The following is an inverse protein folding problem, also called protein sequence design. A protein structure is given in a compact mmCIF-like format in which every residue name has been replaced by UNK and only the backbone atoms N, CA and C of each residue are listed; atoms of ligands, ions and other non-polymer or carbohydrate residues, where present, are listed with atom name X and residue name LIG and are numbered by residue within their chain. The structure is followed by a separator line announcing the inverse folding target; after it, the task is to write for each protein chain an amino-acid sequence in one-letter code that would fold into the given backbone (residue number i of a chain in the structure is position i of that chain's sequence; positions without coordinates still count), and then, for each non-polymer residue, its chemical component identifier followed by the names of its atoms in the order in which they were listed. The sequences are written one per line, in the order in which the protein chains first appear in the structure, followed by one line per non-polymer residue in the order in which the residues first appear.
data_IF_351305163804
#
_entry.id   IF_351305163804
#
_cell.length_a   1.000
_cell.length_b   1.000
_cell.length_c   1.000
_cell.angle_alpha   90.00
_cell.angle_beta   90.00
_cell.angle_gamma   90.00
#
_symmetry.space_group_name_H-M   'P 1'
#
loop_
_entity.id
_entity.type
_entity.pdbx_description
1 polymer ?
2 non-polymer ?
3 water ?
#
# COMPACT_ATOMS: atom_id res chain seq x y z
N UNK A 5 24.44 -13.07 24.43
CA UNK A 5 25.02 -12.13 23.48
C UNK A 5 25.46 -10.80 24.11
N UNK A 6 26.69 -10.29 23.79
CA UNK A 6 27.13 -9.01 24.38
C UNK A 6 26.27 -7.84 23.90
N UNK A 7 25.72 -7.07 24.86
CA UNK A 7 24.84 -5.94 24.58
C UNK A 7 25.60 -4.64 24.33
N UNK A 8 25.59 -4.17 23.07
CA UNK A 8 26.23 -2.92 22.67
C UNK A 8 25.22 -1.82 22.95
N UNK A 9 25.23 -1.33 24.20
CA UNK A 9 24.33 -0.30 24.70
C UNK A 9 24.56 1.03 24.03
N UNK A 10 25.80 1.34 23.64
CA UNK A 10 26.12 2.58 22.94
C UNK A 10 25.57 2.54 21.51
N UNK A 11 25.54 1.33 20.88
CA UNK A 11 24.97 1.16 19.52
C UNK A 11 23.49 1.49 19.50
N UNK A 12 22.74 0.91 20.44
CA UNK A 12 21.30 1.08 20.58
C UNK A 12 20.92 2.53 20.85
N UNK A 13 21.69 3.24 21.70
CA UNK A 13 21.49 4.67 22.02
C UNK A 13 21.67 5.50 20.74
N UNK A 14 22.68 5.14 19.93
CA UNK A 14 22.96 5.81 18.66
C UNK A 14 21.83 5.57 17.67
N UNK A 15 21.31 4.32 17.61
CA UNK A 15 20.22 4.02 16.66
C UNK A 15 18.95 4.82 17.01
N UNK A 16 18.69 4.97 18.32
CA UNK A 16 17.54 5.71 18.80
C UNK A 16 17.61 7.19 18.35
N UNK A 17 18.75 7.82 18.60
CA UNK A 17 18.91 9.24 18.22
C UNK A 17 18.91 9.40 16.69
N UNK A 18 19.59 8.49 15.98
CA UNK A 18 19.67 8.56 14.54
C UNK A 18 18.27 8.45 13.90
N UNK A 19 17.41 7.57 14.47
CA UNK A 19 16.02 7.42 14.01
C UNK A 19 15.29 8.79 14.06
N UNK A 20 15.39 9.48 15.21
CA UNK A 20 14.74 10.79 15.35
C UNK A 20 15.28 11.81 14.32
N UNK A 21 16.62 11.89 14.21
CA UNK A 21 17.29 12.86 13.33
C UNK A 21 16.90 12.63 11.88
N UNK A 22 16.94 11.37 11.42
CA UNK A 22 16.57 11.09 10.06
C UNK A 22 15.11 11.48 9.75
N UNK A 23 14.20 11.19 10.67
CA UNK A 23 12.80 11.50 10.46
C UNK A 23 12.53 13.02 10.49
N UNK A 24 13.10 13.69 11.50
CA UNK A 24 12.88 15.11 11.73
C UNK A 24 13.56 16.02 10.72
N UNK A 25 14.76 15.66 10.29
CA UNK A 25 15.52 16.46 9.34
C UNK A 25 15.46 15.96 7.90
N UNK A 26 15.16 14.67 7.70
CA UNK A 26 15.25 14.08 6.38
C UNK A 26 16.67 13.56 6.20
N UNK A 27 16.89 12.54 5.33
CA UNK A 27 18.21 11.93 5.10
C UNK A 27 19.29 12.96 4.73
N UNK A 28 19.00 13.90 3.79
CA UNK A 28 19.96 14.90 3.27
C UNK A 28 20.45 15.88 4.33
N UNK A 29 19.52 16.52 5.04
CA UNK A 29 19.89 17.49 6.07
C UNK A 29 20.45 16.87 7.36
N UNK A 30 20.15 15.58 7.62
CA UNK A 30 20.68 14.87 8.78
C UNK A 30 22.20 14.75 8.63
N UNK A 31 22.91 14.94 9.73
CA UNK A 31 24.37 14.83 9.72
C UNK A 31 24.92 13.98 10.84
N UNK A 32 26.10 13.37 10.62
CA UNK A 32 26.79 12.56 11.63
C UNK A 32 27.15 13.40 12.86
N UNK A 33 27.58 14.67 12.66
CA UNK A 33 27.89 15.55 13.81
C UNK A 33 26.65 15.70 14.71
N UNK A 34 25.47 15.97 14.12
CA UNK A 34 24.21 16.13 14.83
C UNK A 34 23.84 14.85 15.60
N UNK A 35 23.97 13.70 14.93
CA UNK A 35 23.67 12.42 15.54
C UNK A 35 24.60 12.12 16.74
N UNK A 36 25.93 12.32 16.59
CA UNK A 36 26.88 12.11 17.68
C UNK A 36 26.56 12.97 18.87
N UNK A 37 26.33 14.26 18.64
CA UNK A 37 26.05 15.18 19.72
C UNK A 37 24.77 14.80 20.46
N UNK A 38 23.73 14.34 19.72
CA UNK A 38 22.45 13.95 20.31
C UNK A 38 22.61 12.77 21.26
N UNK A 39 23.54 11.89 20.95
CA UNK A 39 23.85 10.73 21.75
C UNK A 39 24.85 11.07 22.86
N UNK A 40 25.39 12.28 22.82
CA UNK A 40 26.38 12.72 23.80
C UNK A 40 27.74 12.05 23.64
N UNK A 41 28.09 11.68 22.39
CA UNK A 41 29.40 11.08 22.09
C UNK A 41 30.10 11.93 21.04
N UNK A 42 31.42 11.73 20.91
CA UNK A 42 32.18 12.44 19.91
C UNK A 42 31.92 11.78 18.55
N UNK A 43 32.15 12.52 17.45
CA UNK A 43 32.01 11.98 16.10
C UNK A 43 32.95 10.77 15.88
N UNK A 44 34.24 10.77 16.34
CA UNK A 44 35.06 9.54 16.17
C UNK A 44 34.45 8.31 16.85
N UNK A 45 33.81 8.50 18.02
CA UNK A 45 33.15 7.39 18.73
C UNK A 45 31.98 6.85 17.90
N UNK A 46 31.18 7.74 17.29
CA UNK A 46 30.10 7.34 16.40
C UNK A 46 30.66 6.46 15.28
N UNK A 47 31.80 6.85 14.69
CA UNK A 47 32.43 6.10 13.61
C UNK A 47 33.00 4.74 14.04
N UNK A 48 33.23 4.54 15.36
CA UNK A 48 33.69 3.24 15.87
C UNK A 48 32.50 2.23 15.85
N UNK A 49 31.24 2.73 15.77
CA UNK A 49 30.06 1.86 15.70
C UNK A 49 29.44 1.77 14.31
N UNK A 50 29.49 2.86 13.53
CA UNK A 50 28.92 2.90 12.18
C UNK A 50 29.93 3.44 11.20
N UNK A 51 30.06 2.78 10.06
CA UNK A 51 31.06 3.14 9.04
C UNK A 51 30.76 4.46 8.32
N UNK A 52 29.46 4.75 8.07
CA UNK A 52 29.01 5.91 7.29
C UNK A 52 27.60 6.30 7.66
N UNK A 53 27.12 7.45 7.14
CA UNK A 53 25.74 7.91 7.35
C UNK A 53 24.80 6.89 6.71
N UNK A 54 25.15 6.36 5.51
CA UNK A 54 24.30 5.34 4.85
C UNK A 54 24.23 4.02 5.62
N UNK A 55 25.36 3.52 6.14
CA UNK A 55 25.37 2.27 6.92
C UNK A 55 24.54 2.47 8.20
N UNK A 56 24.64 3.67 8.81
CA UNK A 56 23.83 3.99 9.99
C UNK A 56 22.33 4.06 9.61
N UNK A 57 21.99 4.68 8.46
CA UNK A 57 20.60 4.78 8.00
C UNK A 57 20.00 3.41 7.75
N UNK A 58 20.77 2.54 7.10
CA UNK A 58 20.33 1.18 6.83
C UNK A 58 20.18 0.38 8.12
N UNK A 59 21.05 0.61 9.13
CA UNK A 59 20.95 -0.06 10.44
C UNK A 59 19.68 0.44 11.18
N UNK A 60 19.39 1.74 11.07
CA UNK A 60 18.17 2.33 11.66
C UNK A 60 16.93 1.67 11.00
N UNK A 61 16.87 1.69 9.65
CA UNK A 61 15.75 1.08 8.92
C UNK A 61 15.59 -0.39 9.27
N UNK A 62 16.70 -1.14 9.33
CA UNK A 62 16.71 -2.56 9.68
C UNK A 62 16.13 -2.76 11.08
N UNK A 63 16.51 -1.93 12.06
CA UNK A 63 16.01 -2.02 13.43
C UNK A 63 14.46 -1.86 13.45
N UNK A 64 13.92 -0.84 12.75
CA UNK A 64 12.47 -0.62 12.71
C UNK A 64 11.76 -1.75 11.98
N UNK A 65 12.30 -2.19 10.83
CA UNK A 65 11.73 -3.31 10.06
C UNK A 65 11.71 -4.58 10.92
N UNK A 66 12.85 -4.89 11.60
CA UNK A 66 12.97 -6.06 12.47
C UNK A 66 11.96 -6.03 13.60
N UNK A 67 11.73 -4.83 14.22
CA UNK A 67 10.75 -4.65 15.29
C UNK A 67 9.34 -4.96 14.76
N UNK A 68 9.00 -4.50 13.54
CA UNK A 68 7.68 -4.74 12.97
C UNK A 68 7.51 -6.23 12.66
N UNK A 69 8.43 -6.79 11.86
CA UNK A 69 8.40 -8.21 11.46
C UNK A 69 8.38 -9.13 12.69
N UNK A 70 9.25 -8.88 13.69
CA UNK A 70 9.32 -9.71 14.90
C UNK A 70 8.03 -9.60 15.71
N UNK A 71 7.44 -8.40 15.78
CA UNK A 71 6.18 -8.17 16.48
C UNK A 71 5.05 -8.95 15.82
N UNK A 72 5.00 -8.94 14.49
CA UNK A 72 3.95 -9.63 13.71
C UNK A 72 4.16 -11.15 13.82
N UNK A 73 5.38 -11.62 13.56
CA UNK A 73 5.67 -13.04 13.65
C UNK A 73 5.42 -13.58 15.08
N UNK A 74 5.81 -12.81 16.13
CA UNK A 74 5.55 -13.23 17.52
C UNK A 74 4.03 -13.38 17.70
N UNK A 75 3.21 -12.46 17.15
CA UNK A 75 1.76 -12.58 17.23
C UNK A 75 1.26 -13.84 16.54
N UNK A 76 1.79 -14.14 15.35
CA UNK A 76 1.35 -15.31 14.58
C UNK A 76 1.83 -16.63 15.13
N UNK A 77 3.02 -16.61 15.73
CA UNK A 77 3.69 -17.82 16.22
C UNK A 77 3.42 -18.12 17.69
N UNK A 78 2.75 -17.21 18.43
CA UNK A 78 2.49 -17.46 19.85
C UNK A 78 0.98 -17.59 20.17
N UNK A 79 0.17 -17.88 19.13
CA UNK A 79 -1.28 -18.08 19.17
C UNK A 79 -1.63 -19.41 18.49
N UNK A 80 -2.69 -20.09 18.94
CA UNK A 80 -3.01 -21.45 18.47
C UNK A 80 -4.23 -21.60 17.52
N UNK A 81 -5.05 -20.56 17.36
CA UNK A 81 -6.16 -20.63 16.40
C UNK A 81 -6.24 -19.37 15.53
N UNK A 82 -6.89 -19.49 14.35
CA UNK A 82 -7.09 -18.49 13.30
C UNK A 82 -7.60 -17.17 13.80
N UNK A 83 -8.72 -17.22 14.52
CA UNK A 83 -9.37 -16.04 15.03
C UNK A 83 -8.50 -15.34 16.07
N UNK A 84 -7.89 -16.11 17.00
CA UNK A 84 -6.99 -15.56 18.02
C UNK A 84 -5.81 -14.87 17.34
N UNK A 85 -5.20 -15.58 16.36
CA UNK A 85 -4.04 -15.13 15.57
C UNK A 85 -4.38 -13.78 14.91
N UNK A 86 -5.59 -13.65 14.31
CA UNK A 86 -6.06 -12.42 13.69
C UNK A 86 -6.11 -11.27 14.72
N UNK A 87 -6.73 -11.51 15.89
CA UNK A 87 -6.81 -10.52 16.96
C UNK A 87 -5.44 -9.99 17.38
N UNK A 88 -4.50 -10.90 17.65
CA UNK A 88 -3.18 -10.54 18.17
C UNK A 88 -2.31 -9.89 17.08
N UNK A 89 -2.44 -10.35 15.84
CA UNK A 89 -1.64 -9.80 14.73
C UNK A 89 -2.10 -8.39 14.34
N UNK A 90 -3.43 -8.15 14.27
CA UNK A 90 -3.97 -6.79 14.03
C UNK A 90 -3.52 -5.84 15.15
N UNK A 91 -3.67 -6.30 16.42
CA UNK A 91 -3.21 -5.54 17.57
C UNK A 91 -1.71 -5.17 17.41
N UNK A 92 -0.89 -6.16 17.01
CA UNK A 92 0.53 -5.94 16.87
C UNK A 92 0.85 -4.88 15.82
N UNK A 93 0.09 -4.85 14.73
CA UNK A 93 0.34 -3.82 13.72
C UNK A 93 -0.06 -2.44 14.23
N UNK A 94 -1.26 -2.29 14.86
CA UNK A 94 -1.67 -0.99 15.41
C UNK A 94 -0.66 -0.55 16.45
N UNK A 95 -0.16 -1.51 17.26
CA UNK A 95 0.84 -1.19 18.30
C UNK A 95 2.11 -0.65 17.65
N UNK A 96 2.56 -1.30 16.57
CA UNK A 96 3.78 -0.83 15.90
C UNK A 96 3.61 0.60 15.38
N UNK A 97 2.56 0.86 14.61
CA UNK A 97 2.47 2.20 14.03
C UNK A 97 2.22 3.28 15.08
N UNK A 98 1.52 2.94 16.16
CA UNK A 98 1.25 3.95 17.19
C UNK A 98 2.49 4.17 18.05
N UNK A 99 3.17 3.09 18.40
CA UNK A 99 4.29 3.12 19.34
C UNK A 99 5.63 3.40 18.70
N UNK A 100 5.69 3.34 17.40
CA UNK A 100 6.98 3.58 16.70
C UNK A 100 6.75 4.58 15.61
N UNK A 101 6.53 5.85 16.02
CA UNK A 101 6.28 6.89 15.05
C UNK A 101 7.43 7.02 14.02
N UNK A 102 8.71 6.91 14.46
CA UNK A 102 9.87 6.99 13.55
C UNK A 102 9.84 5.83 12.56
N UNK A 103 9.65 4.63 13.08
CA UNK A 103 9.59 3.40 12.30
C UNK A 103 8.48 3.48 11.28
N UNK A 104 7.34 4.05 11.66
CA UNK A 104 6.20 4.23 10.76
C UNK A 104 6.54 5.15 9.57
N UNK A 105 7.15 6.31 9.85
CA UNK A 105 7.51 7.25 8.79
C UNK A 105 8.55 6.61 7.86
N UNK A 106 9.55 5.93 8.45
CA UNK A 106 10.68 5.33 7.68
C UNK A 106 10.26 4.16 6.77
N UNK A 107 9.22 3.43 7.18
CA UNK A 107 8.75 2.29 6.40
C UNK A 107 7.62 2.67 5.44
N UNK A 108 6.65 3.44 5.94
CA UNK A 108 5.43 3.74 5.20
C UNK A 108 5.34 5.12 4.53
N UNK A 109 6.12 6.10 4.97
CA UNK A 109 6.06 7.46 4.39
C UNK A 109 7.44 7.88 3.95
N UNK A 110 8.17 6.95 3.32
CA UNK A 110 9.54 7.19 2.92
C UNK A 110 9.70 7.62 1.47
N UNK A 111 10.29 8.82 1.27
CA UNK A 111 10.54 9.41 -0.05
C UNK A 111 11.79 8.82 -0.67
N UNK A 112 12.85 8.70 0.16
CA UNK A 112 14.20 8.21 -0.15
C UNK A 112 14.18 6.71 -0.50
N UNK A 113 13.58 6.36 -1.65
CA UNK A 113 13.45 5.01 -2.17
C UNK A 113 14.21 4.88 -3.53
N UNK A 114 14.95 5.95 -3.88
CA UNK A 114 15.76 6.09 -5.11
C UNK A 114 16.90 5.07 -5.20
N UNK A 115 17.47 4.67 -4.05
CA UNK A 115 18.56 3.70 -3.95
C UNK A 115 18.05 2.29 -3.63
N UNK A 116 18.66 1.25 -4.25
CA UNK A 116 18.19 -0.13 -4.05
C UNK A 116 18.30 -0.69 -2.63
N UNK A 117 19.31 -0.27 -1.84
CA UNK A 117 19.54 -0.79 -0.47
C UNK A 117 18.36 -0.50 0.46
N UNK A 118 17.77 0.68 0.35
CA UNK A 118 16.63 1.14 1.16
C UNK A 118 15.36 0.40 0.72
N UNK A 119 15.07 0.43 -0.60
CA UNK A 119 13.91 -0.22 -1.22
C UNK A 119 13.87 -1.74 -0.92
N UNK A 120 15.03 -2.41 -0.93
CA UNK A 120 15.16 -3.84 -0.64
C UNK A 120 14.81 -4.16 0.81
N UNK A 121 15.28 -3.30 1.76
CA UNK A 121 15.02 -3.44 3.20
C UNK A 121 13.53 -3.36 3.52
N UNK A 122 12.73 -2.70 2.65
CA UNK A 122 11.28 -2.60 2.79
C UNK A 122 10.55 -3.74 2.01
N UNK A 123 10.96 -4.01 0.74
CA UNK A 123 10.31 -5.04 -0.10
C UNK A 123 10.53 -6.48 0.39
N UNK A 124 11.67 -6.78 1.02
CA UNK A 124 11.94 -8.11 1.56
C UNK A 124 11.09 -8.28 2.83
N UNK A 125 10.89 -7.18 3.59
CA UNK A 125 10.12 -7.12 4.83
C UNK A 125 8.66 -7.41 4.59
N UNK A 126 8.01 -6.64 3.68
CA UNK A 126 6.58 -6.77 3.35
C UNK A 126 6.23 -8.21 2.91
N UNK A 127 7.09 -8.78 2.06
CA UNK A 127 6.96 -10.13 1.53
C UNK A 127 7.08 -11.18 2.63
N UNK A 128 7.99 -10.98 3.62
CA UNK A 128 8.18 -11.90 4.76
C UNK A 128 6.93 -11.98 5.64
N UNK A 129 6.27 -10.82 5.93
CA UNK A 129 5.01 -10.75 6.70
C UNK A 129 3.89 -11.43 5.91
N UNK A 130 3.83 -11.20 4.57
CA UNK A 130 2.81 -11.85 3.73
C UNK A 130 3.10 -13.37 3.69
N UNK A 131 4.40 -13.77 3.62
CA UNK A 131 4.79 -15.20 3.61
C UNK A 131 4.25 -15.89 4.85
N UNK A 132 4.40 -15.26 6.01
CA UNK A 132 3.94 -15.79 7.29
C UNK A 132 2.43 -15.97 7.30
N UNK A 133 1.69 -14.89 6.91
CA UNK A 133 0.24 -14.98 6.87
C UNK A 133 -0.17 -16.06 5.88
N UNK A 134 0.51 -16.14 4.70
CA UNK A 134 0.23 -17.15 3.70
C UNK A 134 0.42 -18.54 4.28
N UNK A 135 1.51 -18.77 5.02
CA UNK A 135 1.79 -20.10 5.61
C UNK A 135 0.65 -20.57 6.49
N UNK A 136 0.11 -19.64 7.31
CA UNK A 136 -1.02 -19.90 8.20
C UNK A 136 -2.33 -20.08 7.48
N UNK A 137 -2.64 -19.20 6.49
CA UNK A 137 -3.88 -19.27 5.72
C UNK A 137 -3.96 -20.50 4.84
N UNK A 138 -2.86 -20.81 4.12
CA UNK A 138 -2.85 -21.92 3.17
C UNK A 138 -2.98 -23.30 3.81
N UNK A 139 -2.44 -23.48 5.03
CA UNK A 139 -2.46 -24.75 5.77
C UNK A 139 -3.88 -25.30 6.01
N UNK A 140 -4.20 -26.49 5.44
CA UNK A 140 -5.53 -27.11 5.58
C UNK A 140 -6.70 -26.19 5.11
N UNK A 141 -6.45 -25.37 4.06
CA UNK A 141 -7.43 -24.44 3.49
C UNK A 141 -8.13 -25.05 2.28
N UNK A 142 -7.38 -25.89 1.55
CA UNK A 142 -7.88 -26.48 0.31
C UNK A 142 -7.81 -25.50 -0.84
N UNK A 143 -7.22 -24.31 -0.60
CA UNK A 143 -7.12 -23.28 -1.62
C UNK A 143 -5.98 -23.54 -2.57
N UNK A 144 -6.15 -23.08 -3.83
CA UNK A 144 -5.08 -23.03 -4.82
C UNK A 144 -4.01 -22.10 -4.14
N UNK A 145 -2.70 -22.45 -4.11
CA UNK A 145 -1.71 -21.63 -3.37
C UNK A 145 -1.66 -20.17 -3.80
N UNK A 146 -1.91 -19.89 -5.09
CA UNK A 146 -1.93 -18.50 -5.57
C UNK A 146 -3.15 -17.77 -5.04
N UNK A 147 -4.30 -18.48 -4.92
CA UNK A 147 -5.52 -17.91 -4.35
C UNK A 147 -5.28 -17.61 -2.86
N UNK A 148 -4.58 -18.53 -2.15
CA UNK A 148 -4.21 -18.40 -0.72
C UNK A 148 -3.23 -17.22 -0.55
N UNK A 149 -2.23 -17.08 -1.47
CA UNK A 149 -1.33 -15.91 -1.37
C UNK A 149 -2.11 -14.63 -1.65
N UNK A 150 -3.03 -14.67 -2.62
CA UNK A 150 -3.85 -13.48 -2.91
C UNK A 150 -4.64 -13.02 -1.70
N UNK A 151 -5.25 -13.95 -0.97
CA UNK A 151 -5.99 -13.69 0.27
C UNK A 151 -5.02 -13.12 1.34
N UNK A 152 -3.86 -13.74 1.56
CA UNK A 152 -2.84 -13.22 2.51
C UNK A 152 -2.49 -11.77 2.19
N UNK A 153 -2.28 -11.45 0.91
CA UNK A 153 -2.00 -10.08 0.46
C UNK A 153 -3.18 -9.16 0.84
N UNK A 154 -4.40 -9.58 0.53
CA UNK A 154 -5.62 -8.84 0.86
C UNK A 154 -5.84 -8.62 2.35
N UNK A 155 -5.54 -9.64 3.14
CA UNK A 155 -5.69 -9.61 4.59
C UNK A 155 -4.70 -8.64 5.21
N UNK A 156 -3.43 -8.69 4.77
CA UNK A 156 -2.40 -7.76 5.21
C UNK A 156 -2.80 -6.34 4.75
N UNK A 157 -3.18 -6.18 3.48
CA UNK A 157 -3.59 -4.89 2.93
C UNK A 157 -4.74 -4.22 3.67
N UNK A 158 -5.82 -4.98 3.92
CA UNK A 158 -7.02 -4.53 4.67
C UNK A 158 -6.62 -4.04 6.09
N UNK A 159 -5.76 -4.80 6.76
CA UNK A 159 -5.33 -4.51 8.12
C UNK A 159 -4.44 -3.27 8.18
N UNK A 160 -3.41 -3.20 7.31
CA UNK A 160 -2.51 -2.08 7.19
C UNK A 160 -3.31 -0.81 6.84
N UNK A 161 -4.13 -0.87 5.77
CA UNK A 161 -4.85 0.32 5.33
C UNK A 161 -5.84 0.84 6.37
N UNK A 162 -6.52 -0.04 7.12
CA UNK A 162 -7.44 0.41 8.18
C UNK A 162 -6.64 1.17 9.25
N UNK A 163 -5.54 0.53 9.70
CA UNK A 163 -4.66 1.11 10.73
C UNK A 163 -4.09 2.44 10.31
N UNK A 164 -3.58 2.50 9.06
CA UNK A 164 -3.02 3.74 8.54
C UNK A 164 -4.06 4.84 8.43
N UNK A 165 -5.31 4.50 8.03
CA UNK A 165 -6.33 5.51 7.99
C UNK A 165 -6.48 6.13 9.39
N UNK A 166 -6.64 5.27 10.40
CA UNK A 166 -6.84 5.69 11.77
C UNK A 166 -5.67 6.59 12.25
N UNK A 167 -4.42 6.18 12.02
CA UNK A 167 -3.27 6.99 12.46
C UNK A 167 -3.18 8.31 11.68
N UNK A 168 -3.24 8.23 10.34
CA UNK A 168 -3.12 9.40 9.46
C UNK A 168 -4.22 10.44 9.66
N UNK A 169 -5.40 10.02 10.18
CA UNK A 169 -6.52 10.92 10.46
C UNK A 169 -6.48 11.45 11.91
N UNK A 170 -5.34 11.26 12.57
CA UNK A 170 -5.06 11.69 13.93
C UNK A 170 -5.99 11.02 14.96
N UNK A 171 -6.19 9.68 14.82
CA UNK A 171 -6.94 8.86 15.78
C UNK A 171 -8.37 9.43 16.01
N UNK A 172 -9.20 9.47 14.94
CA UNK A 172 -10.54 10.08 15.06
C UNK A 172 -11.50 9.29 15.94
N UNK A 173 -11.19 8.00 16.15
CA UNK A 173 -11.91 7.10 17.05
C UNK A 173 -10.83 6.50 17.94
N UNK A 174 -11.23 5.90 19.09
CA UNK A 174 -10.21 5.34 19.97
C UNK A 174 -9.46 4.20 19.28
N UNK A 175 -8.23 3.95 19.72
CA UNK A 175 -7.44 2.82 19.25
C UNK A 175 -8.27 1.52 19.42
N UNK A 176 -8.93 1.34 20.57
CA UNK A 176 -9.69 0.11 20.80
C UNK A 176 -10.80 -0.07 19.77
N UNK A 177 -11.55 1.02 19.47
CA UNK A 177 -12.62 0.94 18.47
C UNK A 177 -12.02 0.64 17.09
N UNK A 178 -10.87 1.22 16.78
CA UNK A 178 -10.23 0.99 15.47
C UNK A 178 -9.77 -0.46 15.34
N UNK A 179 -9.12 -0.98 16.39
CA UNK A 179 -8.67 -2.39 16.40
C UNK A 179 -9.89 -3.31 16.26
N UNK A 180 -10.94 -3.06 17.08
CA UNK A 180 -12.17 -3.89 17.06
C UNK A 180 -12.85 -3.87 15.71
N UNK A 181 -12.94 -2.69 15.10
CA UNK A 181 -13.55 -2.56 13.77
C UNK A 181 -12.74 -3.28 12.71
N UNK A 182 -11.41 -3.15 12.76
CA UNK A 182 -10.54 -3.82 11.78
C UNK A 182 -10.63 -5.34 11.93
N UNK A 183 -10.49 -5.86 13.16
CA UNK A 183 -10.60 -7.32 13.40
C UNK A 183 -11.96 -7.88 12.95
N UNK A 184 -13.07 -7.23 13.33
CA UNK A 184 -14.39 -7.72 12.93
C UNK A 184 -14.59 -7.68 11.42
N UNK A 185 -14.05 -6.65 10.74
CA UNK A 185 -14.11 -6.59 9.28
C UNK A 185 -13.24 -7.72 8.66
N UNK A 186 -12.00 -7.91 9.15
CA UNK A 186 -11.16 -8.98 8.59
C UNK A 186 -11.78 -10.35 8.83
N UNK A 187 -12.44 -10.55 9.98
CA UNK A 187 -13.00 -11.85 10.30
C UNK A 187 -14.31 -12.14 9.58
N UNK A 188 -15.26 -11.22 9.66
CA UNK A 188 -16.59 -11.41 9.11
C UNK A 188 -16.86 -10.85 7.73
N UNK A 189 -15.94 -10.02 7.22
CA UNK A 189 -16.06 -9.40 5.91
C UNK A 189 -17.21 -8.39 5.85
N UNK A 190 -17.51 -7.90 4.64
CA UNK A 190 -18.57 -6.92 4.45
C UNK A 190 -19.95 -7.46 4.88
N UNK A 191 -20.12 -8.80 4.81
CA UNK A 191 -21.40 -9.46 5.17
C UNK A 191 -21.77 -9.20 6.62
N UNK A 192 -20.76 -9.03 7.50
CA UNK A 192 -20.98 -8.81 8.93
C UNK A 192 -20.64 -7.37 9.41
N UNK A 193 -20.46 -6.41 8.46
CA UNK A 193 -20.18 -5.00 8.78
C UNK A 193 -21.33 -4.33 9.56
N UNK A 194 -22.63 -4.51 9.18
CA UNK A 194 -23.70 -3.84 9.96
C UNK A 194 -23.77 -4.29 11.42
N UNK B 10 -5.97 15.43 -31.66
CA UNK B 10 -4.56 15.08 -31.58
C UNK B 10 -4.16 14.84 -30.14
N UNK B 11 -4.58 15.73 -29.22
CA UNK B 11 -4.28 15.66 -27.80
C UNK B 11 -4.38 14.21 -27.28
N UNK B 12 -5.52 13.55 -27.54
CA UNK B 12 -5.77 12.16 -27.13
C UNK B 12 -4.76 11.17 -27.68
N UNK B 13 -4.38 11.34 -28.96
CA UNK B 13 -3.36 10.52 -29.63
C UNK B 13 -2.02 10.73 -28.95
N UNK B 14 -1.71 11.98 -28.55
CA UNK B 14 -0.47 12.29 -27.86
C UNK B 14 -0.46 11.69 -26.46
N UNK B 15 -1.62 11.68 -25.77
CA UNK B 15 -1.68 11.08 -24.42
C UNK B 15 -1.42 9.57 -24.49
N UNK B 16 -1.95 8.92 -25.54
CA UNK B 16 -1.76 7.49 -25.76
C UNK B 16 -0.26 7.20 -25.97
N UNK B 17 0.41 7.94 -26.86
CA UNK B 17 1.86 7.71 -27.13
C UNK B 17 2.70 8.05 -25.90
N UNK B 18 2.40 9.17 -25.21
CA UNK B 18 3.12 9.57 -24.01
C UNK B 18 2.99 8.51 -22.90
N UNK B 19 1.80 7.90 -22.75
CA UNK B 19 1.59 6.82 -21.79
C UNK B 19 2.60 5.67 -22.09
N UNK B 20 2.73 5.24 -23.36
CA UNK B 20 3.66 4.15 -23.72
C UNK B 20 5.11 4.55 -23.45
N UNK B 21 5.51 5.79 -23.80
CA UNK B 21 6.90 6.22 -23.54
C UNK B 21 7.21 6.26 -22.06
N UNK B 22 6.31 6.85 -21.23
CA UNK B 22 6.48 6.92 -19.77
C UNK B 22 6.57 5.51 -19.15
N UNK B 23 5.78 4.55 -19.65
CA UNK B 23 5.84 3.18 -19.13
C UNK B 23 7.14 2.49 -19.52
N UNK B 24 7.52 2.62 -20.78
CA UNK B 24 8.72 1.95 -21.30
C UNK B 24 10.03 2.46 -20.70
N UNK B 25 10.14 3.78 -20.54
CA UNK B 25 11.39 4.39 -20.07
C UNK B 25 11.36 4.85 -18.62
N UNK B 26 10.16 5.07 -18.07
CA UNK B 26 10.02 5.67 -16.75
C UNK B 26 10.01 7.18 -16.93
N UNK B 27 9.48 7.93 -15.94
CA UNK B 27 9.42 9.41 -16.04
C UNK B 27 10.71 10.11 -16.36
N UNK B 28 11.76 9.88 -15.55
CA UNK B 28 13.05 10.54 -15.69
C UNK B 28 13.70 10.35 -17.06
N UNK B 29 13.84 9.09 -17.52
CA UNK B 29 14.49 8.79 -18.80
C UNK B 29 13.66 9.18 -20.02
N UNK B 30 12.31 9.26 -19.87
CA UNK B 30 11.40 9.65 -20.97
C UNK B 30 11.71 11.06 -21.40
N UNK B 31 11.68 11.29 -22.71
CA UNK B 31 11.95 12.60 -23.29
C UNK B 31 10.87 13.05 -24.26
N UNK B 32 10.66 14.37 -24.35
CA UNK B 32 9.72 14.98 -25.27
C UNK B 32 10.06 14.69 -26.74
N UNK B 33 11.36 14.64 -27.08
CA UNK B 33 11.79 14.29 -28.44
C UNK B 33 11.30 12.85 -28.79
N UNK B 34 11.48 11.85 -27.88
CA UNK B 34 11.03 10.47 -28.12
C UNK B 34 9.49 10.39 -28.24
N UNK B 35 8.77 11.16 -27.38
CA UNK B 35 7.31 11.22 -27.42
C UNK B 35 6.83 11.80 -28.77
N UNK B 36 7.38 12.95 -29.20
CA UNK B 36 7.02 13.55 -30.49
C UNK B 36 7.30 12.59 -31.67
N UNK B 37 8.51 11.95 -31.70
CA UNK B 37 8.94 11.00 -32.73
C UNK B 37 8.00 9.78 -32.84
N UNK B 38 7.66 9.16 -31.69
CA UNK B 38 6.77 7.99 -31.69
C UNK B 38 5.33 8.35 -32.12
N UNK B 39 4.90 9.63 -31.92
CA UNK B 39 3.56 10.11 -32.34
C UNK B 39 3.58 10.57 -33.78
N UNK B 40 4.77 10.67 -34.37
CA UNK B 40 4.92 11.12 -35.74
C UNK B 40 4.64 12.60 -35.93
N UNK B 41 4.92 13.40 -34.89
CA UNK B 41 4.78 14.86 -34.95
C UNK B 41 6.10 15.52 -34.60
N UNK B 42 6.26 16.80 -34.97
CA UNK B 42 7.47 17.53 -34.62
C UNK B 42 7.36 17.91 -33.13
N UNK B 43 8.53 18.18 -32.49
CA UNK B 43 8.57 18.61 -31.10
C UNK B 43 7.78 19.93 -30.92
N UNK B 44 7.89 20.96 -31.82
CA UNK B 44 7.05 22.16 -31.62
C UNK B 44 5.55 21.86 -31.61
N UNK B 45 5.09 20.87 -32.41
CA UNK B 45 3.67 20.50 -32.44
C UNK B 45 3.27 19.90 -31.08
N UNK B 46 4.13 19.04 -30.51
CA UNK B 46 3.88 18.47 -29.19
C UNK B 46 3.71 19.62 -28.16
N UNK B 47 4.59 20.63 -28.23
CA UNK B 47 4.54 21.78 -27.32
C UNK B 47 3.32 22.70 -27.52
N UNK B 48 2.63 22.60 -28.68
CA UNK B 48 1.40 23.38 -28.92
C UNK B 48 0.25 22.75 -28.11
N UNK B 49 0.41 21.48 -27.69
CA UNK B 49 -0.62 20.79 -26.88
C UNK B 49 -0.27 20.67 -25.40
N UNK B 50 1.02 20.50 -25.10
CA UNK B 50 1.48 20.37 -23.71
C UNK B 50 2.62 21.32 -23.43
N UNK B 51 2.56 22.03 -22.31
CA UNK B 51 3.57 23.04 -21.95
C UNK B 51 4.94 22.46 -21.56
N UNK B 52 4.95 21.28 -20.90
CA UNK B 52 6.15 20.64 -20.40
C UNK B 52 5.96 19.13 -20.25
N UNK B 53 7.07 18.40 -19.95
CA UNK B 53 7.01 16.97 -19.72
C UNK B 53 6.14 16.70 -18.49
N UNK B 54 6.27 17.54 -17.43
CA UNK B 54 5.45 17.37 -16.22
C UNK B 54 3.95 17.60 -16.47
N UNK B 55 3.59 18.66 -17.23
CA UNK B 55 2.18 18.92 -17.54
C UNK B 55 1.61 17.76 -18.38
N UNK B 56 2.42 17.23 -19.31
CA UNK B 56 2.00 16.07 -20.11
C UNK B 56 1.84 14.82 -19.21
N UNK B 57 2.77 14.60 -18.27
CA UNK B 57 2.71 13.45 -17.38
C UNK B 57 1.46 13.51 -16.49
N UNK B 58 1.17 14.70 -15.95
CA UNK B 58 -0.03 14.90 -15.11
C UNK B 58 -1.30 14.71 -15.93
N UNK B 59 -1.30 15.12 -17.22
CA UNK B 59 -2.44 14.92 -18.11
C UNK B 59 -2.63 13.42 -18.42
N UNK B 60 -1.51 12.69 -18.62
CA UNK B 60 -1.51 11.24 -18.85
C UNK B 60 -2.15 10.54 -17.64
N UNK B 61 -1.62 10.84 -16.44
CA UNK B 61 -2.12 10.23 -15.20
C UNK B 61 -3.61 10.54 -15.02
N UNK B 62 -4.00 11.80 -15.24
CA UNK B 62 -5.41 12.22 -15.14
C UNK B 62 -6.33 11.40 -16.06
N UNK B 63 -5.92 11.20 -17.32
CA UNK B 63 -6.72 10.45 -18.27
C UNK B 63 -6.96 9.02 -17.75
N UNK B 64 -5.88 8.34 -17.32
CA UNK B 64 -5.98 6.96 -16.85
C UNK B 64 -6.79 6.85 -15.55
N UNK B 65 -6.59 7.83 -14.64
CA UNK B 65 -7.33 7.87 -13.36
C UNK B 65 -8.81 8.02 -13.67
N UNK B 66 -9.17 8.94 -14.57
CA UNK B 66 -10.59 9.17 -14.95
C UNK B 66 -11.26 7.91 -15.49
N UNK B 67 -10.52 7.15 -16.36
CA UNK B 67 -11.02 5.90 -16.93
C UNK B 67 -11.33 4.87 -15.81
N UNK B 68 -10.41 4.75 -14.85
CA UNK B 68 -10.58 3.82 -13.73
C UNK B 68 -11.74 4.25 -12.85
N UNK B 69 -11.72 5.50 -12.36
CA UNK B 69 -12.73 6.08 -11.47
C UNK B 69 -14.12 5.96 -12.10
N UNK B 70 -14.26 6.29 -13.40
CA UNK B 70 -15.56 6.21 -14.09
C UNK B 70 -16.08 4.75 -14.14
N UNK B 71 -15.17 3.80 -14.39
CA UNK B 71 -15.52 2.39 -14.37
C UNK B 71 -16.01 1.92 -13.00
N UNK B 72 -15.32 2.34 -11.94
CA UNK B 72 -15.65 1.95 -10.54
C UNK B 72 -16.95 2.61 -10.10
N UNK B 73 -17.09 3.93 -10.31
CA UNK B 73 -18.35 4.57 -9.92
C UNK B 73 -19.53 3.98 -10.68
N UNK B 74 -19.36 3.61 -11.94
CA UNK B 74 -20.47 3.05 -12.69
C UNK B 74 -20.88 1.71 -12.07
N UNK B 75 -19.88 0.94 -11.59
CA UNK B 75 -20.19 -0.31 -10.93
C UNK B 75 -20.97 -0.06 -9.63
N UNK B 76 -20.54 0.97 -8.86
CA UNK B 76 -21.17 1.29 -7.58
C UNK B 76 -22.54 1.94 -7.71
N UNK B 77 -22.90 2.39 -8.92
CA UNK B 77 -24.20 3.05 -9.17
C UNK B 77 -25.39 2.09 -9.17
N UNK B 78 -25.12 0.77 -9.32
CA UNK B 78 -26.16 -0.25 -9.48
C UNK B 78 -27.05 -0.36 -8.24
N UNK B 79 -28.37 -0.58 -8.48
CA UNK B 79 -29.40 -0.72 -7.44
C UNK B 79 -29.72 -2.19 -7.13
N UNK B 80 -28.68 -3.05 -7.13
CA UNK B 80 -28.79 -4.45 -6.73
C UNK B 80 -28.36 -4.55 -5.26
N UNK B 81 -28.08 -5.75 -4.79
CA UNK B 81 -27.67 -5.92 -3.40
C UNK B 81 -26.20 -5.55 -3.18
N UNK B 82 -25.81 -5.47 -1.91
CA UNK B 82 -24.50 -5.07 -1.49
C UNK B 82 -23.42 -6.01 -2.05
N UNK B 83 -23.66 -7.34 -1.99
CA UNK B 83 -22.63 -8.26 -2.50
C UNK B 83 -22.52 -8.17 -4.01
N UNK B 84 -23.66 -8.03 -4.72
CA UNK B 84 -23.63 -7.87 -6.17
C UNK B 84 -22.83 -6.61 -6.57
N UNK B 85 -23.05 -5.50 -5.88
CA UNK B 85 -22.31 -4.26 -6.13
C UNK B 85 -20.82 -4.47 -5.88
N UNK B 86 -20.47 -5.16 -4.78
CA UNK B 86 -19.07 -5.51 -4.48
C UNK B 86 -18.50 -6.30 -5.67
N UNK B 87 -19.21 -7.28 -6.13
CA UNK B 87 -18.76 -8.13 -7.25
C UNK B 87 -18.50 -7.34 -8.55
N UNK B 88 -19.44 -6.50 -8.95
CA UNK B 88 -19.34 -5.69 -10.20
C UNK B 88 -18.15 -4.69 -10.09
N UNK B 89 -17.93 -4.14 -8.88
CA UNK B 89 -16.84 -3.16 -8.69
C UNK B 89 -15.48 -3.84 -8.72
N UNK B 90 -15.37 -5.01 -8.05
CA UNK B 90 -14.11 -5.75 -8.10
C UNK B 90 -13.83 -6.21 -9.54
N UNK B 91 -14.85 -6.72 -10.26
CA UNK B 91 -14.71 -7.11 -11.65
C UNK B 91 -14.21 -5.92 -12.47
N UNK B 92 -14.80 -4.73 -12.23
CA UNK B 92 -14.44 -3.51 -12.98
C UNK B 92 -12.96 -3.17 -12.76
N UNK B 93 -12.43 -3.34 -11.53
CA UNK B 93 -11.03 -3.03 -11.27
C UNK B 93 -10.11 -4.03 -11.97
N UNK B 94 -10.40 -5.34 -11.89
CA UNK B 94 -9.55 -6.32 -12.59
C UNK B 94 -9.62 -6.10 -14.12
N UNK B 95 -10.80 -5.74 -14.61
CA UNK B 95 -11.00 -5.43 -16.03
C UNK B 95 -10.15 -4.22 -16.43
N UNK B 96 -10.10 -3.17 -15.60
CA UNK B 96 -9.26 -1.98 -15.84
C UNK B 96 -7.79 -2.40 -16.00
N UNK B 97 -7.29 -3.29 -15.14
CA UNK B 97 -5.89 -3.80 -15.20
C UNK B 97 -5.61 -4.49 -16.55
N UNK B 98 -6.62 -5.21 -17.07
CA UNK B 98 -6.47 -5.91 -18.34
C UNK B 98 -6.66 -4.99 -19.58
N UNK B 99 -7.70 -4.13 -19.60
CA UNK B 99 -7.89 -3.30 -20.79
C UNK B 99 -7.03 -2.02 -20.83
N UNK B 100 -6.63 -1.50 -19.68
CA UNK B 100 -5.76 -0.33 -19.57
C UNK B 100 -4.53 -0.65 -18.75
N UNK B 101 -3.73 -1.63 -19.24
CA UNK B 101 -2.52 -2.08 -18.53
C UNK B 101 -1.56 -0.95 -18.31
N UNK B 102 -1.44 -0.01 -19.29
CA UNK B 102 -0.51 1.12 -19.15
C UNK B 102 -0.95 2.08 -18.02
N UNK B 103 -2.25 2.37 -17.95
CA UNK B 103 -2.85 3.13 -16.86
C UNK B 103 -2.60 2.48 -15.52
N UNK B 104 -2.83 1.18 -15.46
CA UNK B 104 -2.60 0.49 -14.19
C UNK B 104 -1.12 0.69 -13.74
N UNK B 105 -0.16 0.52 -14.67
CA UNK B 105 1.27 0.65 -14.33
C UNK B 105 1.65 2.06 -13.87
N UNK B 106 1.11 3.07 -14.55
CA UNK B 106 1.35 4.48 -14.22
C UNK B 106 0.75 4.92 -12.89
N UNK B 107 -0.36 4.31 -12.49
CA UNK B 107 -1.01 4.71 -11.24
C UNK B 107 -0.47 3.91 -10.04
N UNK B 108 -0.32 2.59 -10.21
CA UNK B 108 -0.01 1.68 -9.10
C UNK B 108 1.42 1.17 -9.01
N UNK B 109 2.17 1.14 -10.13
CA UNK B 109 3.55 0.66 -10.13
C UNK B 109 4.51 1.73 -10.58
N UNK B 110 4.27 2.95 -10.10
CA UNK B 110 5.03 4.13 -10.46
C UNK B 110 6.06 4.51 -9.42
N UNK B 111 7.33 4.58 -9.85
CA UNK B 111 8.47 4.96 -9.03
C UNK B 111 8.46 6.47 -8.71
N UNK B 112 7.96 7.29 -9.66
CA UNK B 112 7.84 8.76 -9.52
C UNK B 112 6.55 9.15 -8.79
N UNK B 115 7.05 13.88 -5.36
CA UNK B 115 6.44 15.07 -5.94
C UNK B 115 4.96 15.18 -5.55
N UNK B 116 4.49 16.36 -5.04
CA UNK B 116 3.10 16.45 -4.59
C UNK B 116 2.02 16.41 -5.67
N UNK B 117 2.30 16.95 -6.88
CA UNK B 117 1.32 17.00 -7.98
C UNK B 117 0.88 15.61 -8.43
N UNK B 118 1.83 14.65 -8.48
CA UNK B 118 1.60 13.27 -8.89
C UNK B 118 0.81 12.54 -7.80
N UNK B 119 1.30 12.60 -6.53
CA UNK B 119 0.68 11.99 -5.36
C UNK B 119 -0.76 12.46 -5.15
N UNK B 120 -1.04 13.76 -5.39
CA UNK B 120 -2.38 14.35 -5.27
C UNK B 120 -3.34 13.81 -6.33
N UNK B 121 -2.86 13.63 -7.59
CA UNK B 121 -3.66 13.08 -8.71
C UNK B 121 -4.13 11.63 -8.44
N UNK B 122 -3.40 10.92 -7.56
CA UNK B 122 -3.71 9.55 -7.15
C UNK B 122 -4.55 9.62 -5.86
N UNK B 123 -4.15 10.48 -4.89
CA UNK B 123 -4.86 10.64 -3.60
C UNK B 123 -6.29 11.17 -3.74
N UNK B 124 -6.52 12.22 -4.58
CA UNK B 124 -7.86 12.82 -4.83
C UNK B 124 -8.79 11.75 -5.46
N UNK B 125 -8.19 10.88 -6.32
CA UNK B 125 -8.87 9.76 -6.97
C UNK B 125 -9.31 8.73 -5.94
N UNK B 126 -8.34 8.21 -5.14
CA UNK B 126 -8.53 7.21 -4.08
C UNK B 126 -9.57 7.68 -3.10
N UNK B 127 -9.53 8.96 -2.68
CA UNK B 127 -10.49 9.54 -1.74
C UNK B 127 -11.92 9.56 -2.30
N UNK B 128 -12.09 9.88 -3.60
CA UNK B 128 -13.40 9.89 -4.26
C UNK B 128 -14.08 8.49 -4.29
N UNK B 129 -13.27 7.47 -4.59
CA UNK B 129 -13.73 6.08 -4.61
C UNK B 129 -14.05 5.60 -3.21
N UNK B 130 -13.23 6.02 -2.21
CA UNK B 130 -13.46 5.65 -0.82
C UNK B 130 -14.75 6.37 -0.37
N UNK B 131 -14.97 7.63 -0.80
CA UNK B 131 -16.20 8.38 -0.47
C UNK B 131 -17.43 7.57 -0.92
N UNK B 132 -17.39 7.04 -2.12
CA UNK B 132 -18.50 6.25 -2.70
C UNK B 132 -18.75 4.97 -1.90
N UNK B 133 -17.67 4.22 -1.62
CA UNK B 133 -17.80 2.99 -0.84
C UNK B 133 -18.33 3.34 0.55
N UNK B 134 -17.82 4.43 1.15
CA UNK B 134 -18.29 4.90 2.45
C UNK B 134 -19.80 5.21 2.41
N UNK B 135 -20.28 5.88 1.36
CA UNK B 135 -21.70 6.23 1.24
C UNK B 135 -22.58 4.95 1.28
N UNK B 136 -22.13 3.90 0.59
CA UNK B 136 -22.83 2.61 0.57
C UNK B 136 -22.76 1.88 1.90
N UNK B 137 -21.55 1.79 2.49
CA UNK B 137 -21.29 1.10 3.76
C UNK B 137 -22.02 1.77 4.93
N UNK B 138 -22.11 3.11 4.95
CA UNK B 138 -22.71 3.86 6.06
C UNK B 138 -24.23 3.92 6.09
N UNK B 139 -24.90 3.69 4.95
CA UNK B 139 -26.36 3.75 4.78
C UNK B 139 -27.20 3.06 5.88
N UNK B 140 -27.06 1.72 6.09
CA UNK B 140 -27.87 1.05 7.12
C UNK B 140 -27.03 0.14 8.05
N UNK B 141 -25.83 0.62 8.41
CA UNK B 141 -24.90 -0.14 9.25
C UNK B 141 -24.93 0.31 10.69
N UNK B 142 -25.31 1.57 10.92
CA UNK B 142 -25.38 2.19 12.25
C UNK B 142 -24.00 2.52 12.80
N UNK B 143 -22.98 2.45 11.93
CA UNK B 143 -21.58 2.67 12.29
C UNK B 143 -21.26 4.13 12.51
N UNK B 144 -20.29 4.37 13.43
CA UNK B 144 -19.66 5.66 13.67
C UNK B 144 -19.06 6.01 12.27
N UNK B 145 -19.26 7.24 11.75
CA UNK B 145 -18.78 7.55 10.39
C UNK B 145 -17.30 7.30 10.15
N UNK B 146 -16.46 7.52 11.19
CA UNK B 146 -15.04 7.26 11.04
C UNK B 146 -14.76 5.75 10.98
N UNK B 147 -15.55 4.95 11.70
CA UNK B 147 -15.43 3.49 11.67
C UNK B 147 -15.84 2.99 10.27
N UNK B 148 -16.92 3.59 9.71
CA UNK B 148 -17.43 3.27 8.36
C UNK B 148 -16.39 3.68 7.32
N UNK B 149 -15.76 4.88 7.47
CA UNK B 149 -14.73 5.27 6.52
C UNK B 149 -13.51 4.33 6.64
N UNK B 150 -13.15 3.95 7.88
CA UNK B 150 -12.02 3.03 8.08
C UNK B 150 -12.23 1.73 7.32
N UNK B 151 -13.44 1.16 7.40
CA UNK B 151 -13.81 -0.08 6.69
C UNK B 151 -13.74 0.15 5.16
N UNK B 152 -14.33 1.26 4.66
CA UNK B 152 -14.29 1.60 3.24
C UNK B 152 -12.81 1.64 2.75
N UNK B 153 -11.91 2.23 3.55
CA UNK B 153 -10.48 2.30 3.20
C UNK B 153 -9.91 0.87 3.08
N UNK B 154 -10.22 0.05 4.06
CA UNK B 154 -9.76 -1.35 4.10
C UNK B 154 -10.26 -2.16 2.91
N UNK B 155 -11.53 -1.94 2.55
CA UNK B 155 -12.20 -2.64 1.47
C UNK B 155 -11.56 -2.28 0.11
N UNK B 156 -11.35 -0.97 -0.11
CA UNK B 156 -10.66 -0.50 -1.32
C UNK B 156 -9.21 -1.06 -1.35
N UNK B 157 -8.50 -0.90 -0.22
CA UNK B 157 -7.12 -1.36 -0.09
C UNK B 157 -6.93 -2.83 -0.37
N UNK B 158 -7.76 -3.67 0.21
CA UNK B 158 -7.59 -5.09 -0.02
C UNK B 158 -7.89 -5.49 -1.47
N UNK B 159 -8.91 -4.85 -2.08
CA UNK B 159 -9.30 -5.13 -3.46
C UNK B 159 -8.15 -4.77 -4.40
N UNK B 160 -7.59 -3.56 -4.24
CA UNK B 160 -6.43 -3.11 -5.01
C UNK B 160 -5.23 -4.06 -4.79
N UNK B 161 -4.90 -4.36 -3.51
CA UNK B 161 -3.75 -5.22 -3.20
C UNK B 161 -3.89 -6.64 -3.76
N UNK B 162 -5.09 -7.23 -3.72
CA UNK B 162 -5.34 -8.58 -4.28
C UNK B 162 -5.07 -8.55 -5.77
N UNK B 163 -5.66 -7.56 -6.45
CA UNK B 163 -5.50 -7.41 -7.91
C UNK B 163 -4.04 -7.18 -8.30
N UNK B 164 -3.29 -6.34 -7.51
CA UNK B 164 -1.87 -6.09 -7.79
C UNK B 164 -1.01 -7.37 -7.60
N UNK B 165 -1.35 -8.21 -6.61
CA UNK B 165 -0.67 -9.50 -6.44
C UNK B 165 -0.85 -10.34 -7.70
N UNK B 166 -2.11 -10.50 -8.13
CA UNK B 166 -2.47 -11.31 -9.30
C UNK B 166 -1.71 -10.85 -10.54
N UNK B 167 -1.67 -9.54 -10.81
CA UNK B 167 -0.94 -9.01 -11.97
C UNK B 167 0.59 -9.21 -11.84
N UNK B 168 1.17 -8.81 -10.70
CA UNK B 168 2.62 -8.92 -10.47
C UNK B 168 3.14 -10.37 -10.46
N UNK B 169 2.27 -11.35 -10.19
CA UNK B 169 2.64 -12.78 -10.21
C UNK B 169 2.38 -13.39 -11.60
N UNK B 170 2.17 -12.53 -12.60
CA UNK B 170 1.91 -12.89 -14.00
C UNK B 170 0.64 -13.71 -14.19
N UNK B 171 -0.47 -13.32 -13.50
CA UNK B 171 -1.79 -13.94 -13.62
C UNK B 171 -1.72 -15.46 -13.40
N UNK B 172 -1.32 -15.88 -12.17
CA UNK B 172 -1.14 -17.32 -11.92
C UNK B 172 -2.42 -18.13 -11.95
N UNK B 173 -3.57 -17.46 -11.78
CA UNK B 173 -4.90 -18.02 -11.87
C UNK B 173 -5.65 -17.13 -12.84
N UNK B 174 -6.79 -17.59 -13.37
CA UNK B 174 -7.55 -16.78 -14.32
C UNK B 174 -8.05 -15.48 -13.66
N UNK B 175 -8.27 -14.45 -14.46
CA UNK B 175 -8.84 -13.21 -13.95
C UNK B 175 -10.19 -13.53 -13.26
N UNK B 176 -11.04 -14.39 -13.86
CA UNK B 176 -12.34 -14.72 -13.23
C UNK B 176 -12.16 -15.36 -11.84
N UNK B 177 -11.20 -16.29 -11.69
CA UNK B 177 -10.96 -16.90 -10.39
C UNK B 177 -10.42 -15.86 -9.39
N UNK B 178 -9.58 -14.93 -9.87
CA UNK B 178 -8.99 -13.88 -9.02
C UNK B 178 -10.10 -12.93 -8.53
N UNK B 179 -11.00 -12.53 -9.44
CA UNK B 179 -12.15 -11.69 -9.07
C UNK B 179 -12.99 -12.43 -8.02
N UNK B 180 -13.40 -13.68 -8.29
CA UNK B 180 -14.23 -14.42 -7.31
C UNK B 180 -13.53 -14.58 -5.97
N UNK B 181 -12.24 -14.91 -5.98
CA UNK B 181 -11.49 -15.06 -4.73
C UNK B 181 -11.41 -13.76 -3.93
N UNK B 182 -11.22 -12.64 -4.63
CA UNK B 182 -11.14 -11.31 -3.99
C UNK B 182 -12.52 -10.94 -3.41
N UNK B 183 -13.59 -11.14 -4.22
CA UNK B 183 -14.95 -10.85 -3.78
C UNK B 183 -15.36 -11.70 -2.55
N UNK B 184 -15.10 -13.01 -2.59
CA UNK B 184 -15.43 -13.95 -1.52
C UNK B 184 -14.70 -13.59 -0.23
N UNK B 185 -13.44 -13.16 -0.35
CA UNK B 185 -12.70 -12.75 0.85
C UNK B 185 -13.28 -11.43 1.39
N UNK B 186 -13.54 -10.45 0.51
CA UNK B 186 -14.11 -9.16 0.95
C UNK B 186 -15.48 -9.35 1.62
N UNK B 187 -16.27 -10.27 1.07
CA UNK B 187 -17.61 -10.49 1.59
C UNK B 187 -17.65 -11.33 2.88
N UNK B 188 -16.99 -12.49 2.88
CA UNK B 188 -17.06 -13.42 4.01
C UNK B 188 -15.95 -13.32 5.02
N UNK B 189 -14.89 -12.60 4.67
CA UNK B 189 -13.74 -12.41 5.55
C UNK B 189 -12.97 -13.69 5.82
N UNK B 190 -12.01 -13.63 6.76
CA UNK B 190 -11.18 -14.77 7.10
C UNK B 190 -12.03 -15.94 7.66
N UNK B 191 -13.18 -15.63 8.27
CA UNK B 191 -14.09 -16.63 8.86
C UNK B 191 -14.59 -17.63 7.81
N UNK B 192 -14.70 -17.18 6.55
CA UNK B 192 -15.19 -18.03 5.44
C UNK B 192 -14.10 -18.45 4.44
N UNK B 193 -12.81 -18.17 4.73
CA UNK B 193 -11.70 -18.55 3.84
C UNK B 193 -11.57 -20.10 3.67
N UNK B 194 -11.67 -20.93 4.74
CA UNK B 194 -11.54 -22.39 4.54
C UNK B 194 -12.70 -22.97 3.72
N UNK B 195 -13.91 -22.38 3.81
CA UNK B 195 -15.18 -22.76 3.13
C UNK B 195 -15.30 -22.22 1.69
X LIG C 1 -4.66 -15.74 10.40
X LIG C 1 -5.02 -15.34 11.49
X LIG C 1 -4.97 -16.90 9.91
X LIG C 1 -3.82 -14.92 9.46
X LIG C 1 -2.97 -13.83 10.11
X LIG C 1 -3.69 -12.51 10.28
X LIG C 1 -2.77 -11.33 10.01
X LIG C 1 -3.48 -9.99 9.84
X LIG C 1 -2.57 -8.88 9.36
X LIG C 1 -2.05 -7.96 10.46
X LIG C 1 -0.56 -7.61 10.38
X LIG C 1 -0.10 -6.84 9.15
X LIG C 1 1.39 -6.49 9.15
X LIG C 1 1.87 -5.84 7.86
X LIG C 1 3.35 -5.59 7.73
X LIG C 1 3.69 -4.73 6.52
X LIG D 1 -21.13 -2.20 -1.09
X LIG D 1 -21.86 -2.27 -2.06
X LIG D 1 -21.57 -2.19 0.14
X LIG D 1 -19.63 -2.14 -1.16
X LIG D 1 -19.00 -1.81 -2.50
X LIG D 1 -17.60 -2.41 -2.59
X LIG D 1 -16.58 -1.74 -3.48
X LIG D 1 -15.22 -2.43 -3.42
X LIG D 1 -14.06 -1.71 -4.10
X LIG D 1 -13.69 -2.26 -5.47
X LIG D 1 -12.36 -1.80 -6.04
X LIG D 1 -12.22 -0.33 -6.38
X LIG D 1 -10.81 0.10 -6.75
X LIG D 1 -10.53 1.58 -6.51
X LIG D 1 -9.15 2.05 -6.95
X LIG D 1 -8.44 2.87 -5.91
#
# INVERSE_FOLDING_TARGET
FQGMLPRDERRGQLLVVASDVFVDRGYHAAGMDEIADRAGVSKPVLYQHFSSKLELYLAVLHRHVENLVSGVHQALSTTTDNRQRLHVAVQAFFDFIEHDSQGYRLIFENDFVTEPEVAAQVRVATESCIDAVFALISADSGLDPHRARMIAVGLVGMSVDCARYWLDADKPISKSDAVEGTVQFAWGGLSHVPL
FQGMLPRDERRGQLLVVASDVFVDRGYHAAGMDEIADRAGVSKPVLYQHFSSKLELYLAVLHRHVENLVSGVHQALSTTTDNRQRLHVAVQAFFDFIEHDSQGYRLIFENDFVTEPEVAAQVRVATESCIDAVFALISADSGLDPHRARMIAVGLVGMSVDCARYWLDADKPISKSDAVEGTVQFAWGGLSHVPL
MYR C1 O1 O2 C2 C3 C4 C5 C6 C7 C8 C9 C10 C11 C12 C13 C14
MYR C1 O1 O2 C2 C3 C4 C5 C6 C7 C8 C9 C10 C11 C12 C13 C14
#
